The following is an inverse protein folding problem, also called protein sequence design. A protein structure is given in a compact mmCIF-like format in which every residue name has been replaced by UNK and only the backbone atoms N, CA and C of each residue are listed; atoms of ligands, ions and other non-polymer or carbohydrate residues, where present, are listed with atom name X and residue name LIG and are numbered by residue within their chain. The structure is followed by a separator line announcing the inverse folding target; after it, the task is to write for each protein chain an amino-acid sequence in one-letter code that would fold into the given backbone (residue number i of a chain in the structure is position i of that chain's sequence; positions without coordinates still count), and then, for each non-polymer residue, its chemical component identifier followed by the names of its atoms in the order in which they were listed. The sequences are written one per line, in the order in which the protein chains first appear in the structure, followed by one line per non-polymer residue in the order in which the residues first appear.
data_IF_188250415949
#
_entry.id   IF_188250415949
#
_cell.length_a   1.000
_cell.length_b   1.000
_cell.length_c   1.000
_cell.angle_alpha   90.00
_cell.angle_beta   90.00
_cell.angle_gamma   90.00
#
_symmetry.space_group_name_H-M   'P 1'
#
loop_
_entity.id
_entity.type
_entity.pdbx_description
1 polymer ?
#
# COMPACT_ATOMS: atom_id res chain seq x y z
N UNK A 1 2.81 36.21 -2.44
CA UNK A 1 3.35 34.95 -3.07
C UNK A 1 3.02 33.60 -2.96
N UNK A 2 2.48 32.97 -3.70
CA UNK A 2 2.05 31.70 -2.87
C UNK A 2 2.97 31.16 -2.39
N UNK A 3 2.28 30.84 -1.43
CA UNK A 3 3.38 29.68 -0.29
C UNK A 3 3.45 28.61 -0.55
N UNK A 4 4.58 28.12 -0.88
CA UNK A 4 5.35 26.97 -1.11
C UNK A 4 4.40 25.78 -0.16
N UNK A 5 3.94 24.96 -0.99
CA UNK A 5 3.31 23.86 -0.20
C UNK A 5 4.40 23.16 1.16
N UNK A 6 3.86 23.35 2.39
CA UNK A 6 4.30 22.21 3.59
C UNK A 6 5.42 21.20 3.24
N UNK A 7 6.31 21.11 3.78
CA UNK A 7 6.91 19.77 4.31
C UNK A 7 7.18 19.22 5.85
N UNK A 8 7.01 18.13 5.47
CA UNK A 8 7.28 17.52 6.88
C UNK A 8 7.94 16.24 7.15
N UNK A 9 8.79 16.07 8.35
CA UNK A 9 9.50 15.21 8.86
C UNK A 9 8.69 13.82 8.58
N UNK A 10 8.78 12.61 8.03
CA UNK A 10 8.16 11.57 8.04
C UNK A 10 8.62 10.21 8.22
N UNK A 11 8.57 9.80 9.01
CA UNK A 11 9.02 8.14 9.27
C UNK A 11 8.85 7.36 8.49
N UNK A 12 9.51 6.85 7.04
CA UNK A 12 9.08 6.02 5.91
C UNK A 12 8.18 5.08 6.41
N UNK A 13 8.80 4.32 7.50
CA UNK A 13 8.43 2.84 7.94
C UNK A 13 8.09 3.18 9.33
N UNK A 14 6.96 3.78 9.06
CA UNK A 14 5.99 3.70 10.82
C UNK A 14 4.76 2.10 11.08
N UNK A 15 5.57 1.11 10.79
CA UNK A 15 5.18 -0.26 11.31
C UNK A 15 4.99 -0.10 12.98
N UNK A 16 4.18 -1.59 13.58
CA UNK A 16 4.35 -1.59 15.09
C UNK A 16 5.76 -2.04 15.54
N UNK A 17 6.23 -2.98 14.67
CA UNK A 17 7.83 -3.41 15.07
C UNK A 17 8.97 -2.03 15.61
N UNK A 18 8.36 -0.99 15.05
CA UNK A 18 9.14 0.69 14.74
C UNK A 18 8.37 1.24 16.33
N UNK A 19 7.65 0.62 16.90
CA UNK A 19 6.79 1.51 17.88
C UNK A 19 6.87 0.51 19.23
N UNK A 20 7.90 1.40 20.40
CA UNK A 20 7.89 0.56 21.85
C UNK A 20 6.21 1.03 22.21
N UNK A 21 5.60 0.69 23.22
CA UNK A 21 4.43 1.31 23.84
C UNK A 21 4.95 0.57 25.28
N UNK A 22 4.41 0.62 26.39
CA UNK A 22 4.26 0.26 28.08
C UNK A 22 3.20 -0.54 28.19
N UNK A 23 3.26 -1.30 29.00
CA UNK A 23 1.72 -2.31 29.44
C UNK A 23 0.69 -1.45 29.31
N UNK A 24 0.29 -0.27 29.31
CA UNK A 24 -0.91 -0.02 29.62
C UNK A 24 -1.24 1.15 27.59
N UNK A 25 -0.05 0.57 26.65
CA UNK A 25 -0.24 0.87 25.67
C UNK A 25 0.15 2.12 25.34
N UNK A 26 0.99 2.87 26.25
CA UNK A 26 1.38 4.35 25.83
C UNK A 26 2.75 4.15 25.09
N UNK A 27 2.76 5.04 24.15
CA UNK A 27 3.89 5.61 22.87
C UNK A 27 4.67 5.83 23.90
N UNK A 28 6.94 5.30 24.34
CA UNK A 28 7.26 5.39 24.80
C UNK A 28 8.61 5.60 23.78
N UNK A 29 8.62 5.20 22.53
CA UNK A 29 9.52 5.51 21.46
C UNK A 29 9.27 4.86 20.15
N UNK A 30 10.08 5.32 19.39
CA UNK A 30 9.68 5.33 17.80
C UNK A 30 11.08 4.59 17.80
N UNK A 31 12.03 4.22 16.59
CA UNK A 31 12.84 3.84 16.29
C UNK A 31 13.02 3.59 14.81
N UNK A 32 14.45 2.99 14.23
CA UNK A 32 14.48 3.05 12.87
C UNK A 32 14.33 3.88 12.01
N UNK A 33 15.06 4.86 11.83
CA UNK A 33 14.86 6.93 11.56
C UNK A 33 15.79 6.63 10.55
N UNK A 34 16.62 5.42 10.73
CA UNK A 34 17.65 5.61 9.61
C UNK A 34 17.18 6.46 7.91
N UNK A 35 15.98 5.97 7.24
CA UNK A 35 15.60 6.15 6.07
C UNK A 35 14.20 7.55 5.80
N UNK A 36 14.06 8.27 7.46
CA UNK A 36 13.33 9.73 7.70
C UNK A 36 13.82 10.97 6.17
N UNK A 37 13.05 11.15 5.94
CA UNK A 37 12.95 12.30 4.97
C UNK A 37 11.74 13.34 5.41
N UNK A 38 12.19 14.62 4.43
CA UNK A 38 11.25 15.43 4.58
C UNK A 38 9.91 14.91 3.24
N UNK A 39 8.79 14.93 3.27
CA UNK A 39 7.59 14.65 2.32
C UNK A 39 6.68 15.74 1.58
N UNK A 40 6.34 16.29 1.03
CA UNK A 40 4.87 17.14 0.74
C UNK A 40 3.97 16.79 1.56
N UNK A 41 3.26 17.70 2.50
CA UNK A 41 2.26 17.15 3.32
C UNK A 41 0.89 16.57 2.81
N UNK A 42 0.55 16.62 1.53
CA UNK A 42 -0.34 16.29 0.86
C UNK A 42 0.22 14.61 0.75
N UNK A 43 1.29 14.19 1.30
CA UNK A 43 1.36 12.73 1.41
C UNK A 43 1.96 12.13 2.37
N UNK A 44 1.61 12.85 3.31
CA UNK A 44 1.68 12.49 5.23
C UNK A 44 0.15 12.37 5.08
N UNK A 45 -0.10 10.65 4.88
CA UNK A 45 -1.09 10.02 4.99
C UNK A 45 -0.63 9.42 6.62
N UNK A 46 -1.71 8.21 7.34
CA UNK A 46 -2.37 7.62 8.34
C UNK A 46 -0.97 6.37 7.64
N UNK A 47 -0.22 5.70 8.89
CA UNK A 47 0.46 4.16 8.94
C UNK A 47 -0.31 3.44 7.59
N UNK A 48 0.95 2.71 6.60
CA UNK A 48 0.24 1.78 6.09
C UNK A 48 -0.76 0.58 6.65
N UNK A 49 -0.10 0.32 7.77
CA UNK A 49 -1.33 -0.97 8.41
C UNK A 49 -2.18 -0.39 9.34
N UNK A 50 -2.73 1.11 9.37
CA UNK A 50 -4.04 1.63 9.89
C UNK A 50 -4.79 1.91 8.06
N UNK A 51 -4.17 2.08 6.94
CA UNK A 51 -5.23 2.36 5.67
C UNK A 51 -5.09 1.01 4.98
N UNK A 52 -4.59 -0.16 5.47
CA UNK A 52 -4.47 -1.39 5.00
C UNK A 52 -3.41 -1.70 3.82
N UNK A 53 -3.28 -0.61 3.84
CA UNK A 53 -1.72 -0.95 2.20
C UNK A 53 -0.35 -1.73 2.75
N UNK A 54 -0.47 -2.51 4.30
CA UNK A 54 0.88 -3.47 4.28
C UNK A 54 0.28 -4.70 4.73
N UNK A 55 -0.24 -5.46 3.83
CA UNK A 55 -0.75 -6.46 3.48
C UNK A 55 0.03 -7.43 4.47
N UNK A 56 1.66 -7.26 4.63
CA UNK A 56 2.82 -7.97 5.40
C UNK A 56 2.52 -8.24 6.70
N UNK A 57 2.50 -6.95 7.11
CA UNK A 57 2.34 -6.66 8.69
C UNK A 57 1.17 -7.41 8.89
N UNK A 58 -0.05 -6.99 8.23
CA UNK A 58 -1.29 -7.63 8.76
C UNK A 58 -1.04 -9.19 8.78
N UNK A 59 -0.46 -9.72 7.87
CA UNK A 59 -0.48 -10.70 7.85
C UNK A 59 0.45 -11.30 8.94
N UNK A 60 1.21 -11.12 9.70
CA UNK A 60 2.22 -11.83 10.60
C UNK A 60 1.39 -11.50 11.97
N UNK A 61 0.72 -10.29 12.29
CA UNK A 61 0.01 -9.97 13.24
C UNK A 61 -1.14 -10.65 13.41
N UNK A 62 -2.25 -11.04 12.15
CA UNK A 62 -3.34 -11.70 12.30
C UNK A 62 -3.27 -13.12 12.52
N UNK A 63 -2.55 -14.24 12.42
CA UNK A 63 -2.47 -15.14 12.30
C UNK A 63 -2.77 -15.59 11.17
N UNK A 64 -2.90 -15.41 9.27
CA UNK A 64 -3.48 -15.92 8.44
C UNK A 64 -5.09 -15.50 8.46
N UNK A 65 -5.51 -14.25 8.03
CA UNK A 65 -6.82 -13.91 7.87
C UNK A 65 -6.67 -13.03 6.77
N UNK A 66 -6.65 -13.09 5.03
CA UNK A 66 -7.26 -12.23 4.18
C UNK A 66 -8.69 -12.08 4.73
N UNK A 67 -9.14 -11.04 5.45
CA UNK A 67 -10.77 -11.03 5.72
C UNK A 67 -10.64 -9.18 4.99
N UNK A 68 -12.20 -9.19 5.18
CA UNK A 68 -12.61 -8.03 4.58
C UNK A 68 -12.45 -6.82 5.45
N UNK A 69 -11.42 -6.28 6.03
CA UNK A 69 -10.85 -5.49 7.43
C UNK A 69 -10.53 -4.37 7.10
N UNK A 70 -10.03 -4.09 5.59
CA UNK A 70 -9.48 -2.44 5.55
C UNK A 70 -9.73 -1.79 6.59
N UNK A 71 -11.38 -2.13 5.90
CA UNK A 71 -12.37 -0.32 6.27
C UNK A 71 -12.41 -0.47 7.99
N UNK A 72 -12.43 -1.41 9.03
CA UNK A 72 -12.37 -1.61 9.97
C UNK A 72 -11.20 -0.67 11.00
N UNK A 73 -10.34 -1.47 10.45
CA UNK A 73 -9.05 -0.50 11.37
C UNK A 73 -9.21 0.69 10.62
N UNK A 74 -9.05 1.04 9.78
CA UNK A 74 -9.25 2.64 9.40
C UNK A 74 -10.27 3.41 9.59
N UNK A 75 -11.63 3.05 10.04
CA UNK A 75 -12.91 3.00 10.54
C UNK A 75 -12.96 3.18 11.71
N UNK A 76 -12.02 2.59 12.80
CA UNK A 76 -11.75 2.77 14.30
C UNK A 76 -11.46 4.24 14.11
N UNK A 77 -9.83 3.76 13.28
CA UNK A 77 -8.65 4.72 13.38
C UNK A 77 -9.46 6.22 13.58
N UNK A 78 -10.51 6.42 12.54
CA UNK A 78 -10.99 7.94 12.16
C UNK A 78 -11.91 8.06 13.33
N UNK A 79 -12.56 7.05 13.93
CA UNK A 79 -13.57 7.34 14.75
C UNK A 79 -12.86 8.14 16.30
N UNK A 80 -11.82 6.95 16.54
CA UNK A 80 -10.38 7.86 17.37
C UNK A 80 -10.33 9.32 17.38
N UNK A 81 -9.99 9.77 16.11
CA UNK A 81 -9.04 10.44 15.61
C UNK A 81 -10.31 11.53 15.60
N UNK A 82 -11.33 11.42 15.63
CA UNK A 82 -12.88 12.29 15.26
C UNK A 82 -13.05 12.60 16.36
N UNK A 83 -12.52 11.92 17.31
CA UNK A 83 -13.38 12.22 19.05
C UNK A 83 -11.87 12.92 19.62
N UNK A 84 -10.46 12.86 19.57
CA UNK A 84 -9.21 13.44 19.83
C UNK A 84 -9.28 15.08 19.54
N UNK A 85 -9.82 15.39 18.12
CA UNK A 85 -9.89 16.72 17.37
C UNK A 85 -10.60 17.59 18.30
N UNK A 86 -11.43 16.83 19.40
CA UNK A 86 -12.17 18.05 19.99
C UNK A 86 -11.48 18.44 21.27
N UNK A 87 -9.89 17.78 21.69
CA UNK A 87 -8.97 17.94 22.88
C UNK A 87 -7.86 18.34 22.47
N UNK A 88 -7.52 17.94 21.49
CA UNK A 88 -5.95 17.60 20.66
C UNK A 88 -6.01 18.68 19.52
N UNK A 89 -5.20 20.24 19.13
CA UNK A 89 -5.46 20.67 18.40
C UNK A 89 -4.46 19.94 17.15
N UNK A 90 -3.26 19.27 17.43
CA UNK A 90 -2.77 18.23 16.26
C UNK A 90 -3.33 16.93 15.40
N UNK A 91 -4.81 16.66 16.39
CA UNK A 91 -5.30 15.68 15.88
C UNK A 91 -6.68 16.43 15.14
N UNK A 92 -6.92 17.59 15.55
CA UNK A 92 -8.01 18.47 14.62
C UNK A 92 -7.04 18.84 13.25
N UNK A 93 -6.01 19.40 13.08
CA UNK A 93 -5.06 19.27 11.92
C UNK A 93 -4.97 18.38 11.32
N UNK A 94 -4.83 16.82 11.74
CA UNK A 94 -4.20 15.64 11.14
C UNK A 94 -6.29 15.19 9.88
N UNK A 95 -7.10 15.81 10.83
CA UNK A 95 -8.37 15.55 10.45
C UNK A 95 -8.72 16.72 9.44
N UNK A 96 -7.85 17.53 9.04
CA UNK A 96 -8.30 18.65 8.24
C UNK A 96 -7.37 17.69 6.61
N UNK A 97 -5.80 18.10 7.52
CA UNK A 97 -5.15 17.48 6.16
C UNK A 97 -5.37 16.29 5.43
N UNK A 98 -5.89 15.29 6.27
CA UNK A 98 -6.10 14.09 6.04
C UNK A 98 -7.46 14.07 4.63
N UNK A 99 -8.18 15.18 5.04
CA UNK A 99 -9.24 15.42 4.37
C UNK A 99 -10.75 15.02 4.75
N UNK A 100 -10.97 14.13 6.32
CA UNK A 100 -11.66 13.51 6.86
C UNK A 100 -13.36 14.90 6.63
N UNK A 101 -12.69 15.96 6.51
CA UNK A 101 -14.22 16.99 6.24
C UNK A 101 -14.98 17.02 5.22
N UNK A 102 -14.21 16.69 3.96
CA UNK A 102 -15.11 16.34 2.72
C UNK A 102 -15.77 15.43 2.78
N UNK A 103 -17.21 15.37 2.99
CA UNK A 103 -18.18 13.96 2.97
C UNK A 103 -19.37 14.71 3.87
N UNK A 104 -20.76 16.31 2.74
CA UNK A 104 -21.67 15.74 3.20
C UNK A 104 -22.21 14.44 2.53
N UNK A 105 -23.05 13.36 3.32
CA UNK A 105 -23.15 12.10 3.28
C UNK A 105 -24.03 12.43 2.05
N UNK A 106 -23.50 11.60 0.58
CA UNK A 106 -24.76 11.49 -0.45
C UNK A 106 -23.94 11.20 -1.71
N UNK A 107 -22.99 12.15 -2.17
CA UNK A 107 -22.73 11.59 -3.29
C UNK A 107 -21.00 11.81 -3.61
N UNK A 108 -20.43 11.12 -4.43
CA UNK A 108 -18.78 10.95 -4.88
C UNK A 108 -17.70 9.98 -3.77
N UNK A 109 -17.48 8.89 -3.90
CA UNK A 109 -16.30 8.49 -3.08
C UNK A 109 -15.09 9.67 -3.14
N UNK A 110 -15.42 9.95 -1.54
CA UNK A 110 -14.40 11.09 -1.06
C UNK A 110 -12.86 11.19 -1.46
N UNK A 111 -12.01 11.79 -1.60
CA UNK A 111 -10.88 11.84 -2.86
C UNK A 111 -9.74 11.15 -1.93
N UNK A 112 -9.92 11.22 -0.25
CA UNK A 112 -9.18 10.24 0.88
C UNK A 112 -9.59 9.21 1.03
N UNK A 113 -10.03 8.17 -0.17
CA UNK A 113 -10.01 6.63 -0.28
C UNK A 113 -8.57 6.70 -1.31
N UNK A 114 -8.64 7.86 -2.18
CA UNK A 114 -7.20 7.26 -3.58
C UNK A 114 -6.43 7.90 -3.03
N UNK A 115 -5.46 8.89 -2.37
CA UNK A 115 -4.66 9.30 -1.50
C UNK A 115 -4.04 8.78 -0.68
N UNK A 116 -4.05 7.82 0.07
CA UNK A 116 -3.32 7.01 1.13
C UNK A 116 -3.04 5.69 -0.05
N UNK A 117 -3.51 5.47 -0.99
CA UNK A 117 -3.03 4.43 -1.85
C UNK A 117 -2.09 4.78 -3.03
N UNK A 118 -2.31 6.04 -3.62
CA UNK A 118 -1.05 7.05 -4.03
C UNK A 118 0.17 6.83 -3.46
N UNK A 119 0.16 7.70 -2.26
CA UNK A 119 0.90 7.64 -1.33
C UNK A 119 2.34 6.74 -1.01
N UNK A 120 0.91 5.51 -0.36
CA UNK A 120 2.00 4.19 -0.76
C UNK A 120 2.69 3.65 -1.54
N UNK A 121 2.18 4.17 -2.86
CA UNK A 121 2.62 3.89 -4.50
C UNK A 121 4.19 4.27 -4.34
N UNK A 122 4.01 6.30 -4.13
CA UNK A 122 5.23 6.76 -4.27
C UNK A 122 5.91 6.73 -3.21
N UNK A 123 5.65 6.36 -1.88
CA UNK A 123 6.72 6.04 -0.83
C UNK A 123 7.18 5.08 -0.83
N UNK A 124 6.90 3.75 -1.55
CA UNK A 124 7.25 2.38 -1.47
C UNK A 124 6.92 1.97 -2.89
N UNK A 125 7.83 2.16 -3.98
CA UNK A 125 7.44 1.69 -5.26
C UNK A 125 7.16 0.43 -5.70
N UNK A 126 8.31 -0.61 -5.06
CA UNK A 126 8.13 -1.87 -4.86
C UNK A 126 6.74 -2.58 -4.44
N UNK A 127 6.03 -1.72 -3.82
CA UNK A 127 4.64 -1.88 -3.02
C UNK A 127 3.51 -1.85 -5.08
N UNK A 128 3.65 -0.94 -6.00
CA UNK A 128 3.41 -0.31 -6.96
C UNK A 128 2.18 -1.77 -7.30
N UNK A 129 2.53 -2.84 -7.50
CA UNK A 129 1.46 -4.04 -8.19
C UNK A 129 0.69 -4.66 -7.30
N UNK A 130 1.16 -4.89 -6.24
CA UNK A 130 -0.18 -5.01 -5.05
C UNK A 130 -0.99 -4.17 -4.29
N UNK A 131 -0.34 -2.89 -4.29
CA UNK A 131 -1.26 -1.64 -3.70
C UNK A 131 -2.36 -1.39 -5.00
N UNK A 132 -2.39 -1.14 -6.41
CA UNK A 132 -2.56 -1.20 -7.23
C UNK A 132 -3.61 -1.88 -7.33
N UNK A 133 -3.20 -3.47 -7.89
CA UNK A 133 -4.67 -4.08 -7.58
C UNK A 133 -5.27 -4.74 -6.67
N UNK A 134 -5.04 -4.57 -5.48
CA UNK A 134 -5.71 -4.56 -4.24
C UNK A 134 -6.87 -3.80 -4.11
N UNK A 135 -6.30 -2.62 -4.45
CA UNK A 135 -7.26 -1.18 -4.11
C UNK A 135 -7.13 -0.29 -5.30
N UNK A 136 -6.71 0.43 -6.01
CA UNK A 136 -7.18 1.45 -7.50
C UNK A 136 -7.11 0.50 -8.35
N UNK A 137 -7.29 -0.36 -8.75
CA UNK A 137 -7.70 -1.09 -10.03
C UNK A 137 -9.30 -1.72 -9.51
N UNK A 138 -9.61 -2.20 -8.23
CA UNK A 138 -10.98 -2.66 -7.72
C UNK A 138 -11.65 -0.93 -7.62
N UNK A 139 -11.20 -0.10 -7.47
CA UNK A 139 -11.77 1.26 -7.48
C UNK A 139 -12.33 1.90 -8.53
N UNK A 140 -11.32 1.69 -9.71
CA UNK A 140 -11.51 2.02 -10.94
C UNK A 140 -12.36 1.02 -12.00
N UNK A 141 -12.13 -0.13 -11.81
CA UNK A 141 -12.76 -1.49 -12.91
C UNK A 141 -14.16 -1.68 -11.66
N UNK A 142 -13.81 -1.91 -10.38
CA UNK A 142 -15.37 -2.53 -10.01
C UNK A 142 -14.14 -3.61 -9.44
N UNK A 143 -14.97 -4.44 -8.00
CA UNK A 143 -14.42 -5.10 -7.20
C UNK A 143 -14.57 -7.08 -8.25
N UNK A 144 -15.16 -7.20 -9.17
CA UNK A 144 -15.16 -8.30 -9.80
C UNK A 144 -14.27 -8.45 -11.12
N UNK A 145 -14.07 -6.89 -11.65
CA UNK A 145 -13.33 -6.93 -12.63
C UNK A 145 -12.07 -7.50 -12.71
N UNK A 146 -12.05 -8.55 -13.90
CA UNK A 146 -10.92 -9.38 -14.52
C UNK A 146 -10.16 -8.47 -15.01
N UNK A 147 -8.82 -8.98 -14.10
CA UNK A 147 -7.34 -7.96 -14.27
C UNK A 147 -6.87 -8.50 -15.88
N UNK A 148 -7.41 -9.33 -16.66
CA UNK A 148 -6.34 -9.80 -17.44
C UNK A 148 -7.46 -9.33 -18.87
N UNK A 149 -8.35 -9.20 -18.72
CA UNK A 149 -9.52 -8.47 -19.53
C UNK A 149 -9.26 -7.01 -19.72
N UNK A 150 -9.01 -6.03 -18.21
CA UNK A 150 -8.66 -5.10 -18.52
C UNK A 150 -7.48 -4.89 -18.86
N UNK A 151 -6.54 -5.48 -19.05
CA UNK A 151 -5.34 -5.10 -19.76
C UNK A 151 -5.35 -5.10 -20.86
N UNK A 152 -5.53 -6.56 -21.61
CA UNK A 152 -6.28 -6.59 -22.56
C UNK A 152 -6.69 -5.22 -23.70
N UNK A 153 -7.67 -4.69 -23.40
CA UNK A 153 -8.81 -3.80 -23.37
C UNK A 153 -7.72 -2.50 -23.55
N UNK A 154 -7.23 -2.38 -22.36
CA UNK A 154 -5.98 -1.39 -22.53
C UNK A 154 -5.14 -1.55 -23.44
N UNK A 155 -4.23 -2.46 -23.86
CA UNK A 155 -3.20 -2.50 -24.87
C UNK A 155 -3.66 -2.99 -26.60
N UNK A 156 -5.09 -3.57 -26.91
CA UNK A 156 -6.11 -3.27 -27.70
C UNK A 156 -6.46 -1.77 -28.43
N UNK A 157 -6.15 -0.48 -27.43
CA UNK A 157 -6.42 0.70 -27.81
C UNK A 157 -5.26 1.07 -28.91
N UNK A 158 -5.94 1.81 -30.09
CA UNK A 158 -4.84 2.03 -31.23
C UNK A 158 -3.72 3.55 -30.75
N UNK A 159 -4.56 3.87 -29.85
CA UNK A 159 -3.13 4.83 -28.98
C UNK A 159 -1.59 4.09 -28.30
N UNK A 160 -2.57 2.68 -27.77
CA UNK A 160 -1.52 2.35 -27.12
C UNK A 160 0.09 1.13 -27.77
N UNK A 161 -0.14 1.21 -29.30
CA UNK A 161 0.52 0.31 -29.89
C UNK A 161 1.63 1.07 -29.47
N UNK A 162 2.20 1.61 -29.47
CA UNK A 162 3.34 1.86 -29.03
C UNK A 162 4.14 1.27 -27.95
N UNK A 163 3.34 1.15 -26.65
CA UNK A 163 3.08 0.52 -25.08
C UNK A 163 3.57 -0.93 -25.69
N UNK A 164 2.42 -1.74 -26.05
CA UNK A 164 2.28 -2.91 -27.02
C UNK A 164 4.08 -3.45 -27.58
N UNK A 165 4.48 -2.27 -28.69
CA UNK A 165 5.96 -2.87 -28.82
C UNK A 165 7.47 -2.45 -27.59
N UNK A 166 7.07 -1.84 -26.68
CA UNK A 166 7.42 -1.54 -26.01
C UNK A 166 7.89 -2.75 -24.72
N UNK A 167 6.42 -3.37 -24.33
CA UNK A 167 6.46 -4.72 -23.71
C UNK A 167 7.05 -5.74 -24.39
N UNK A 168 6.67 -6.12 -25.65
CA UNK A 168 7.69 -7.20 -26.25
C UNK A 168 8.52 -6.70 -26.49
N UNK A 169 9.74 -5.67 -26.59
CA UNK A 169 10.94 -5.46 -26.67
C UNK A 169 11.34 -5.37 -25.00
N UNK A 170 10.97 -5.40 -24.23
CA UNK A 170 11.39 -5.80 -22.77
C UNK A 170 10.87 -7.12 -22.16
N UNK A 171 9.93 -7.80 -22.58
CA UNK A 171 10.33 -9.43 -22.95
C UNK A 171 11.22 -10.01 -23.59
N UNK A 172 11.63 -9.58 -24.56
CA UNK A 172 12.81 -10.16 -25.26
C UNK A 172 14.22 -9.60 -24.42
N UNK A 173 14.10 -8.18 -24.49
CA UNK A 173 15.28 -8.17 -22.70
C UNK A 173 15.77 -9.12 -21.85
N UNK A 174 14.44 -9.46 -21.13
CA UNK A 174 14.27 -10.28 -20.24
C UNK A 174 14.81 -11.37 -20.49
N UNK A 175 14.17 -12.28 -21.04
CA UNK A 175 14.44 -13.45 -22.07
C UNK A 175 16.00 -13.60 -22.19
N UNK A 176 16.53 -12.55 -23.13
CA UNK A 176 18.45 -12.30 -22.95
C UNK A 176 19.14 -12.56 -22.20
N UNK A 177 18.28 -11.43 -21.06
CA UNK A 177 19.42 -11.50 -19.41
C UNK A 177 19.44 -12.75 -18.58
N UNK A 178 18.05 -13.20 -18.64
CA UNK A 178 17.71 -14.34 -17.91
C UNK A 178 18.82 -15.92 -18.93
N UNK A 179 18.94 -15.58 -19.97
CA UNK A 179 19.77 -16.68 -20.54
C UNK A 179 21.34 -16.60 -20.38
N UNK A 180 22.03 -15.20 -19.84
CA UNK A 180 22.94 -14.86 -19.92
C UNK A 180 23.35 -15.13 -18.51
N UNK A 181 22.48 -14.91 -17.41
CA UNK A 181 22.37 -15.54 -16.19
C UNK A 181 22.75 -16.88 -16.08
N UNK A 182 22.10 -17.74 -16.69
CA UNK A 182 21.96 -19.43 -16.44
C UNK A 182 23.02 -19.99 -17.52
N UNK A 183 23.70 -18.98 -18.34
CA UNK A 183 24.82 -19.21 -18.90
C UNK A 183 26.07 -19.48 -18.12
N UNK A 184 25.88 -18.50 -17.21
CA UNK A 184 27.27 -17.86 -16.44
C UNK A 184 27.19 -18.51 -14.73
N UNK A 185 25.61 -19.41 -14.48
CA UNK A 185 25.84 -19.97 -13.41
C UNK A 185 25.18 -18.36 -11.86
N UNK A 186 24.93 -17.74 -12.72
CA UNK A 186 24.97 -16.38 -11.82
C UNK A 186 23.13 -16.14 -11.59
N UNK A 187 22.01 -17.06 -12.52
CA UNK A 187 20.69 -16.94 -11.86
C UNK A 187 20.26 -17.82 -10.56
N UNK A 188 20.08 -16.52 -9.47
CA UNK A 188 19.83 -17.11 -8.23
C UNK A 188 17.94 -16.98 -8.49
N UNK A 189 17.70 -18.80 -8.04
CA UNK A 189 16.26 -18.57 -7.93
C UNK A 189 16.17 -18.04 -6.84
N UNK A 190 14.85 -17.72 -6.53
CA UNK A 190 13.91 -17.15 -5.36
C UNK A 190 13.82 -18.27 -4.58
N UNK A 191 14.67 -18.75 -3.80
CA UNK A 191 14.12 -19.69 -2.83
C UNK A 191 13.78 -19.51 -1.70
N UNK A 192 13.33 -18.27 -1.29
CA UNK A 192 12.53 -17.85 -0.18
C UNK A 192 11.34 -17.56 -1.11
N UNK A 193 10.63 -16.62 -2.21
CA UNK A 193 9.38 -17.00 -2.54
C UNK A 193 8.87 -18.59 -2.56
N UNK A 194 9.80 -19.71 -3.00
CA UNK A 194 9.33 -21.14 -2.97
C UNK A 194 9.37 -21.59 -1.89
N UNK A 195 10.09 -21.11 -0.97
CA UNK A 195 9.54 -22.02 0.35
C UNK A 195 8.36 -21.30 1.12
N UNK A 196 7.92 -19.86 0.95
CA UNK A 196 6.84 -19.83 1.16
C UNK A 196 5.48 -20.79 0.59
N UNK A 197 6.17 -20.87 -0.80
CA UNK A 197 4.73 -20.91 -1.10
C UNK A 197 4.18 -22.67 -1.46
N UNK A 198 5.55 -23.34 -0.80
CA UNK A 198 5.56 -24.64 -0.16
C UNK A 198 4.85 -24.68 1.15
N UNK A 199 5.43 -23.95 2.21
CA UNK A 199 4.47 -23.59 3.43
C UNK A 199 3.56 -23.43 3.30
N UNK A 200 2.74 -22.57 2.15
CA UNK A 200 1.37 -22.10 2.17
C UNK A 200 0.66 -23.23 1.47
N UNK A 201 1.36 -24.08 0.73
CA UNK A 201 0.70 -25.58 -0.23
C UNK A 201 0.58 -26.45 1.23
N UNK A 202 1.24 -26.67 1.51
CA UNK A 202 1.35 -27.16 3.10
C UNK A 202 0.48 -27.11 4.26
N UNK A 203 0.22 -26.14 4.37
CA UNK A 203 -0.38 -25.54 5.50
C UNK A 203 -1.88 -25.51 5.17
N UNK A 204 -2.52 -24.92 3.93
CA UNK A 204 -3.95 -25.27 3.32
C UNK A 204 -4.86 -26.13 3.63
N UNK A 205 -4.65 -27.45 4.37
CA UNK A 205 -5.39 -28.03 4.97
C UNK A 205 -5.80 -28.04 6.19
N UNK A 206 -5.42 -26.61 7.26
CA UNK A 206 -5.39 -26.44 8.39
C UNK A 206 -6.45 -25.76 8.71
N UNK A 207 -6.64 -25.05 6.88
CA UNK A 207 -7.57 -23.91 7.32
C UNK A 207 -9.43 -24.34 6.88
N UNK A 208 -9.31 -25.36 6.63
CA UNK A 208 -10.53 -26.45 6.53
C UNK A 208 -11.06 -27.39 7.64
N UNK A 209 -11.03 -27.12 8.65
CA UNK A 209 -11.64 -27.61 9.70
C UNK A 209 -12.53 -27.36 10.56
#
# INVERSE_FOLDING_TARGET
MPTSPPFVLAHPDLRFGNIFVDDDFHIIGIIYWEFTGTIPLQLFIPPPWVTGHDPDTLRIMRGLVRGPFRDENFAEFRDVLQNKRQTCSISEKLWHEWGYQQGQAGQEESPIQRVPTIAQILRHPSSLMSVYYSSLFRMLFGPLANRDAEIRKFFDHPDNVSLVKQVELQIEKSKRYTQYLEERGLLIEDVHSQQIREYLANTKHLVHR
#
